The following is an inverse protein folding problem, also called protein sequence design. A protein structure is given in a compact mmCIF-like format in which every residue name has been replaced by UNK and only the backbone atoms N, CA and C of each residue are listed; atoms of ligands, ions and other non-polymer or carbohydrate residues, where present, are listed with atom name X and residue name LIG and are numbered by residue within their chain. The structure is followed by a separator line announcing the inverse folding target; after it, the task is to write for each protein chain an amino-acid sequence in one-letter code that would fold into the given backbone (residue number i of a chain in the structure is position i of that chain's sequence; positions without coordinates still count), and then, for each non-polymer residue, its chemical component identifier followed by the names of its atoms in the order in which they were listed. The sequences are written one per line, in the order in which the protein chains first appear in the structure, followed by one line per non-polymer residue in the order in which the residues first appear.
data_IF_946522096983
#
_entry.id   IF_946522096983
#
_cell.length_a   1.000
_cell.length_b   1.000
_cell.length_c   1.000
_cell.angle_alpha   90.00
_cell.angle_beta   90.00
_cell.angle_gamma   90.00
#
_symmetry.space_group_name_H-M   'P 1'
#
loop_
_entity.id
_entity.type
_entity.pdbx_description
1 polymer ?
#
# COMPACT_ATOMS: atom_id res chain seq x y z
N UNK A 1 4.75 2.02 -21.44
CA UNK A 1 3.58 1.49 -20.22
C UNK A 1 4.38 0.90 -19.25
N UNK A 2 4.54 2.07 -18.25
CA UNK A 2 5.16 1.53 -16.97
C UNK A 2 4.24 0.71 -15.87
N UNK A 3 4.17 -0.13 -16.25
CA UNK A 3 3.35 -1.46 -14.84
C UNK A 3 3.78 -0.43 -13.77
N UNK A 4 2.51 -0.83 -13.16
CA UNK A 4 2.02 -0.21 -11.75
C UNK A 4 3.19 -1.41 -10.59
N UNK A 5 3.54 -1.20 -9.78
CA UNK A 5 4.41 -1.62 -8.38
C UNK A 5 3.20 -2.26 -7.95
N UNK A 6 3.32 -3.80 -7.38
CA UNK A 6 1.98 -4.05 -6.91
C UNK A 6 2.46 -4.35 -5.28
N UNK A 7 1.72 -3.64 -4.48
CA UNK A 7 2.38 -3.53 -3.18
C UNK A 7 0.78 -4.08 -2.14
N UNK A 8 1.78 -5.16 -1.60
CA UNK A 8 0.94 -6.12 -0.21
C UNK A 8 1.50 -5.25 0.97
N UNK A 9 0.38 -4.87 2.02
CA UNK A 9 0.46 -4.27 3.42
C UNK A 9 0.69 -5.47 4.67
N UNK A 10 2.34 -5.32 5.53
CA UNK A 10 1.52 -6.77 6.35
C UNK A 10 1.87 -6.19 7.39
N UNK A 11 1.46 -5.79 8.62
CA UNK A 11 1.83 -4.88 9.63
C UNK A 11 0.48 -5.37 10.78
N UNK A 12 1.06 -5.75 12.01
CA UNK A 12 0.18 -6.13 13.34
C UNK A 12 0.06 -4.91 13.59
N UNK A 13 0.28 -3.48 13.39
CA UNK A 13 -0.11 -2.40 14.04
C UNK A 13 -1.28 -1.54 12.61
N UNK A 14 -2.49 -1.33 13.42
CA UNK A 14 -3.59 -0.73 12.40
C UNK A 14 -2.80 0.73 12.10
N UNK A 15 -2.58 1.36 12.75
CA UNK A 15 -2.28 2.91 12.75
C UNK A 15 -1.02 2.79 11.15
N UNK A 16 0.22 2.13 11.41
CA UNK A 16 0.89 1.85 10.80
C UNK A 16 0.34 1.76 9.26
N UNK A 17 -0.32 0.54 9.12
CA UNK A 17 -1.28 0.05 8.07
C UNK A 17 -2.15 1.25 6.75
N UNK A 18 -2.64 1.89 8.05
CA UNK A 18 -3.37 2.94 7.60
C UNK A 18 -2.48 4.36 6.99
N UNK A 19 -1.70 4.52 7.75
CA UNK A 19 -0.69 5.34 7.44
C UNK A 19 0.07 4.90 6.03
N UNK A 20 0.36 3.60 5.90
CA UNK A 20 1.01 3.23 4.80
C UNK A 20 -0.12 3.44 3.11
N UNK A 21 -0.77 3.11 3.70
CA UNK A 21 -2.14 2.83 2.77
C UNK A 21 -2.39 4.28 1.70
N UNK A 22 -2.51 5.49 3.18
CA UNK A 22 -3.09 6.69 2.41
C UNK A 22 -1.58 7.35 1.70
N UNK A 23 -0.44 7.05 2.20
CA UNK A 23 0.67 7.41 1.57
C UNK A 23 0.59 6.79 0.21
N UNK A 24 0.30 5.60 0.09
CA UNK A 24 0.93 5.03 -1.15
C UNK A 24 -0.33 5.15 -2.88
N UNK A 25 -1.68 5.34 -1.53
CA UNK A 25 -2.44 5.71 -2.63
C UNK A 25 -2.60 7.34 -3.34
N UNK A 26 -1.72 7.97 -3.26
CA UNK A 26 -1.26 9.44 -3.76
C UNK A 26 0.50 9.32 -4.46
N UNK A 27 0.96 8.38 -5.21
CA UNK A 27 1.41 7.74 -5.49
C UNK A 27 0.98 7.47 -6.77
N UNK A 28 1.05 7.98 -7.99
CA UNK A 28 1.00 7.28 -9.45
C UNK A 28 1.01 6.12 -10.10
N UNK A 29 2.53 5.71 -9.14
CA UNK A 29 3.45 3.85 -9.21
C UNK A 29 3.20 3.22 -8.72
N UNK A 30 2.24 3.15 -7.78
CA UNK A 30 1.65 2.04 -7.23
C UNK A 30 0.31 1.53 -7.39
N UNK A 31 0.18 0.11 -6.82
CA UNK A 31 -1.02 -0.67 -7.18
C UNK A 31 -1.61 -1.61 -5.62
N UNK A 32 -2.07 -1.08 -4.27
CA UNK A 32 -2.29 -1.57 -3.50
C UNK A 32 -3.00 -2.76 -3.79
N UNK A 33 -2.82 -4.07 -3.38
CA UNK A 33 -3.66 -5.31 -3.99
C UNK A 33 -3.91 -6.18 -2.51
N UNK A 34 -3.56 -5.91 -1.46
CA UNK A 34 -4.30 -6.20 -0.55
C UNK A 34 -3.28 -5.73 0.82
N UNK A 35 -3.90 -6.11 2.28
CA UNK A 35 -3.63 -5.98 3.55
C UNK A 35 -3.53 -7.34 3.81
N UNK A 36 -2.46 -7.62 4.71
CA UNK A 36 -2.17 -8.67 6.18
C UNK A 36 -2.48 -7.76 7.27
N UNK A 37 -2.74 -8.66 8.60
CA UNK A 37 -2.33 -7.91 9.66
C UNK A 37 -2.27 -9.25 10.81
#
# INVERSE_FOLDING_TARGET
MSDLIRVLIADDHLIVREGLRLILETEDGFALVGEAG
#
